data_IF_739338316167
#
_entry.id   IF_739338316167
#
_cell.length_a   1.000
_cell.length_b   1.000
_cell.length_c   1.000
_cell.angle_alpha   90.00
_cell.angle_beta   90.00
_cell.angle_gamma   90.00
#
_symmetry.space_group_name_H-M   'P 1'
#
loop_
_entity.id
_entity.type
_entity.pdbx_description
1 polymer ?
#
# COMPACT_ATOMS: atom_id res chain seq x y z
N UNK A 1 13.00 -6.34 13.00
CA UNK A 1 14.41 -7.13 11.86
C UNK A 1 15.56 -5.75 12.45
N UNK A 2 15.72 -5.00 12.18
CA UNK A 2 17.15 -3.74 13.46
C UNK A 2 17.30 -3.98 14.98
N UNK A 3 16.14 -4.08 15.49
CA UNK A 3 16.14 -4.61 16.68
C UNK A 3 16.65 -5.87 17.31
N UNK A 4 16.52 -6.73 16.24
CA UNK A 4 16.69 -8.41 16.76
C UNK A 4 18.27 -8.37 16.07
N UNK A 5 18.67 -7.37 15.03
CA UNK A 5 20.03 -7.49 14.90
C UNK A 5 21.26 -6.41 15.73
N UNK A 6 20.33 -5.89 16.55
CA UNK A 6 20.80 -4.20 17.07
C UNK A 6 21.04 -5.47 19.14
N UNK A 7 20.14 -6.18 19.19
CA UNK A 7 20.61 -6.99 20.36
C UNK A 7 21.50 -8.27 20.47
N UNK A 8 21.64 -9.00 19.03
CA UNK A 8 22.00 -10.22 18.69
C UNK A 8 23.20 -10.26 18.39
N UNK A 9 23.36 -9.29 17.26
CA UNK A 9 24.27 -9.14 16.63
C UNK A 9 25.09 -8.06 16.95
N UNK A 10 24.95 -7.28 16.98
CA UNK A 10 25.97 -5.92 17.73
C UNK A 10 27.54 -6.12 16.88
N UNK A 11 27.95 -5.31 15.85
CA UNK A 11 29.13 -5.16 15.65
C UNK A 11 29.10 -6.10 15.08
N UNK A 12 28.71 -7.47 14.35
CA UNK A 12 28.83 -8.57 13.57
C UNK A 12 28.96 -7.42 11.69
N UNK A 13 30.05 -8.45 11.42
CA UNK A 13 30.61 -7.53 10.07
C UNK A 13 30.28 -9.00 9.12
N UNK A 14 30.50 -8.65 7.69
CA UNK A 14 29.56 -9.38 6.63
C UNK A 14 28.11 -9.67 6.68
N UNK A 15 27.49 -9.26 7.27
CA UNK A 15 26.00 -10.00 7.37
C UNK A 15 25.09 -9.27 6.08
N UNK A 16 24.12 -10.24 5.43
CA UNK A 16 23.60 -9.96 4.71
C UNK A 16 22.21 -10.70 4.93
N UNK A 17 21.41 -9.49 4.71
CA UNK A 17 19.70 -9.43 4.31
C UNK A 17 19.26 -10.39 3.23
N UNK A 18 19.09 -11.15 3.27
CA UNK A 18 18.01 -12.20 2.69
C UNK A 18 16.23 -11.64 2.48
N UNK A 19 15.86 -10.79 1.34
CA UNK A 19 14.64 -10.47 1.56
C UNK A 19 13.52 -11.87 0.77
N UNK A 20 13.07 -11.94 1.15
CA UNK A 20 11.98 -13.21 1.05
C UNK A 20 10.72 -13.09 0.54
N UNK A 21 9.74 -13.16 -0.69
CA UNK A 21 8.52 -12.70 -0.95
C UNK A 21 7.93 -13.75 -0.57
N UNK A 22 6.81 -13.60 0.64
CA UNK A 22 5.98 -14.62 0.81
C UNK A 22 4.95 -15.51 0.45
N UNK A 23 4.62 -14.52 -0.62
CA UNK A 23 3.52 -15.46 -1.70
C UNK A 23 3.92 -16.06 -2.54
N UNK A 24 5.16 -16.54 -2.55
CA UNK A 24 6.29 -17.51 -3.35
C UNK A 24 6.99 -18.27 -2.30
N UNK A 25 6.97 -18.23 -1.04
CA UNK A 25 7.26 -19.42 -0.56
C UNK A 25 6.57 -20.80 -0.27
N UNK A 26 7.00 -21.63 -0.79
CA UNK A 26 6.45 -22.97 -0.52
C UNK A 26 5.94 -23.77 0.57
N UNK A 27 7.07 -23.35 1.66
CA UNK A 27 6.91 -23.28 3.13
C UNK A 27 5.55 -23.21 3.80
N UNK A 28 5.23 -23.21 4.64
CA UNK A 28 4.20 -22.56 5.65
C UNK A 28 4.89 -21.77 6.61
N UNK A 29 4.15 -20.06 6.24
CA UNK A 29 4.90 -19.11 7.35
C UNK A 29 3.79 -19.02 9.03
N UNK A 30 4.39 -18.87 10.03
CA UNK A 30 2.83 -18.38 10.88
C UNK A 30 4.08 -17.45 11.29
N UNK A 31 3.10 -16.01 12.27
CA UNK A 31 3.63 -15.27 13.00
C UNK A 31 3.00 -15.24 14.48
N UNK A 32 4.38 -15.35 15.09
CA UNK A 32 4.19 -16.51 16.59
C UNK A 32 5.39 -15.31 17.31
N UNK A 33 4.74 -14.75 18.30
CA UNK A 33 5.04 -14.27 19.21
C UNK A 33 6.93 -15.01 19.72
N UNK A 34 8.21 -14.04 19.97
CA UNK A 34 9.69 -14.43 20.07
C UNK A 34 9.66 -15.70 20.99
N UNK A 35 10.57 -16.83 20.71
CA UNK A 35 10.55 -17.59 21.70
C UNK A 35 11.42 -17.41 23.11
N UNK A 36 11.34 -17.58 24.38
CA UNK A 36 12.04 -16.40 25.22
C UNK A 36 12.82 -17.77 25.68
N UNK A 37 14.11 -17.50 25.53
CA UNK A 37 15.24 -18.48 26.13
C UNK A 37 15.20 -19.12 27.64
N UNK A 38 14.49 -18.54 28.34
CA UNK A 38 14.33 -18.73 29.83
C UNK A 38 13.30 -19.64 29.61
N UNK A 39 12.53 -20.06 28.63
CA UNK A 39 11.32 -21.20 28.42
C UNK A 39 9.81 -20.36 29.24
N UNK A 40 10.03 -18.80 29.01
CA UNK A 40 8.80 -18.01 29.83
C UNK A 40 7.97 -18.57 28.89
N UNK A 41 6.27 -18.38 29.52
CA UNK A 41 5.72 -18.41 28.39
C UNK A 41 5.32 -16.63 27.29
N UNK A 42 5.02 -16.62 26.38
CA UNK A 42 4.81 -15.07 25.45
C UNK A 42 3.90 -14.56 26.15
N UNK A 43 3.77 -13.19 26.33
CA UNK A 43 3.31 -12.36 27.07
C UNK A 43 1.87 -11.65 25.77
N UNK A 44 0.87 -11.27 26.13
CA UNK A 44 -0.44 -10.89 25.14
C UNK A 44 -0.28 -9.87 24.09
N UNK A 45 1.06 -9.33 24.29
CA UNK A 45 1.26 -7.76 23.65
C UNK A 45 2.88 -7.97 22.87
N UNK A 46 3.16 -8.76 22.96
CA UNK A 46 4.79 -9.22 22.26
C UNK A 46 4.30 -9.10 20.71
N UNK A 47 5.54 -8.16 20.04
CA UNK A 47 5.55 -8.08 18.19
C UNK A 47 5.78 -9.94 18.09
N UNK A 48 5.11 -9.80 16.80
CA UNK A 48 4.76 -11.18 15.87
C UNK A 48 6.41 -11.47 15.43
N UNK A 49 6.10 -12.77 14.96
CA UNK A 49 7.64 -12.54 14.12
C UNK A 49 7.49 -13.07 12.95
N UNK A 50 7.97 -13.72 11.66
CA UNK A 50 7.57 -14.83 10.79
C UNK A 50 8.89 -15.58 10.95
N UNK A 51 7.64 -17.00 11.29
CA UNK A 51 8.69 -18.27 11.15
C UNK A 51 8.53 -19.60 10.04
N UNK A 52 9.28 -19.39 9.58
CA UNK A 52 9.17 -20.33 8.34
C UNK A 52 9.42 -22.23 8.62
N UNK A 53 7.97 -22.56 8.43
CA UNK A 53 8.11 -24.09 8.91
C UNK A 53 8.44 -25.07 7.62
N UNK A 54 10.08 -25.05 7.23
CA UNK A 54 10.47 -25.67 6.76
C UNK A 54 11.40 -25.18 5.76
N UNK A 55 11.97 -25.71 4.49
CA UNK A 55 13.09 -24.74 3.30
C UNK A 55 12.54 -23.57 2.50
N UNK A 56 13.47 -22.39 3.06
CA UNK A 56 13.11 -21.72 1.64
C UNK A 56 13.96 -21.89 0.39
N UNK A 57 12.88 -22.25 -0.42
CA UNK A 57 12.72 -22.01 -1.90
C UNK A 57 13.49 -20.94 -2.53
N UNK A 58 14.44 -21.36 -3.49
CA UNK A 58 14.95 -20.22 -4.10
C UNK A 58 14.35 -19.28 -5.02
N UNK A 59 12.64 -19.56 -5.15
CA UNK A 59 12.31 -18.64 -5.90
C UNK A 59 11.45 -17.69 -5.40
N UNK A 60 11.28 -17.56 -3.93
CA UNK A 60 10.98 -17.25 -2.75
C UNK A 60 11.60 -15.66 -2.55
N UNK A 61 13.29 -16.51 -2.87
CA UNK A 61 13.95 -15.32 -2.16
C UNK A 61 14.63 -13.97 -3.64
N UNK A 62 14.06 -12.55 -3.50
CA UNK A 62 13.64 -11.67 -4.06
C UNK A 62 15.10 -10.89 -4.72
N UNK A 63 16.15 -10.58 -3.40
CA UNK A 63 17.07 -10.37 -3.20
C UNK A 63 18.36 -10.16 -1.81
N UNK A 64 19.74 -9.69 -2.47
CA UNK A 64 20.38 -10.49 -1.08
C UNK A 64 20.49 -8.66 -1.10
N UNK A 65 20.78 -7.93 0.09
CA UNK A 65 21.26 -6.75 0.53
C UNK A 65 22.41 -6.52 1.94
N UNK A 66 23.68 -6.09 1.27
CA UNK A 66 24.06 -5.51 2.38
C UNK A 66 24.13 -5.28 3.68
N UNK A 67 24.29 -5.77 5.02
CA UNK A 67 23.83 -5.07 6.05
C UNK A 67 25.04 -4.75 7.06
N UNK A 68 26.01 -3.90 6.52
CA UNK A 68 27.07 -3.80 7.43
C UNK A 68 26.52 -2.68 8.99
N UNK A 69 27.55 -3.26 9.89
CA UNK A 69 26.58 -2.36 11.14
C UNK A 69 27.75 -0.58 10.88
N UNK A 70 27.12 -0.29 11.79
CA UNK A 70 27.48 1.58 11.76
C UNK A 70 28.55 1.62 12.42
N UNK A 71 29.61 2.70 12.59
CA UNK A 71 31.04 2.09 13.52
C UNK A 71 30.45 2.09 14.98
N UNK A 72 29.34 2.83 15.41
CA UNK A 72 29.01 2.37 16.90
C UNK A 72 28.72 0.57 17.33
N UNK A 73 28.69 0.03 16.22
CA UNK A 73 28.12 -1.31 15.48
C UNK A 73 26.40 -1.65 15.84
N UNK A 74 25.87 -0.68 15.70
CA UNK A 74 24.37 -0.73 15.85
C UNK A 74 24.16 -1.34 13.58
N UNK A 75 23.12 -1.44 13.85
CA UNK A 75 21.76 -1.69 12.40
C UNK A 75 21.30 -0.77 12.31
N UNK A 76 21.42 -0.27 11.21
CA UNK A 76 20.20 0.13 10.52
C UNK A 76 19.36 -0.17 9.36
N UNK A 77 18.51 0.18 9.06
CA UNK A 77 17.42 -0.55 7.77
C UNK A 77 18.57 -0.47 6.79
N UNK A 78 18.37 -0.90 5.58
CA UNK A 78 19.08 -0.30 4.52
C UNK A 78 18.43 0.85 3.88
N UNK A 79 18.83 1.80 2.76
CA UNK A 79 18.24 2.48 2.03
C UNK A 79 17.06 1.86 1.41
N UNK A 80 18.00 1.13 0.46
CA UNK A 80 17.34 -0.18 -0.51
C UNK A 80 15.81 -0.49 0.21
N UNK A 81 15.82 -1.26 1.63
CA UNK A 81 14.58 -1.57 1.54
C UNK A 81 13.43 -0.90 2.34
N UNK A 82 13.55 0.81 2.22
CA UNK A 82 12.60 1.69 2.41
C UNK A 82 12.06 2.12 1.29
N UNK A 83 13.08 1.77 0.20
CA UNK A 83 12.10 2.24 -1.21
C UNK A 83 11.04 1.94 -1.88
N UNK A 84 10.16 1.98 -2.40
CA UNK A 84 9.11 1.46 -3.25
C UNK A 84 8.33 2.04 -4.36
N UNK A 85 8.35 1.58 -5.36
CA UNK A 85 7.89 2.30 -6.75
C UNK A 85 6.31 2.23 -6.91
N UNK A 86 5.94 3.51 -7.57
CA UNK A 86 4.62 3.37 -7.96
C UNK A 86 4.25 3.07 -9.64
N UNK A 87 3.75 2.01 -9.82
CA UNK A 87 3.53 1.85 -11.18
C UNK A 87 1.95 1.52 -11.70
N UNK A 88 1.62 1.80 -12.68
CA UNK A 88 0.37 1.36 -13.17
C UNK A 88 -0.24 0.12 -12.66
N UNK A 89 -0.93 -0.97 -12.36
CA UNK A 89 -1.04 -1.65 -11.65
C UNK A 89 -1.75 -2.87 -13.19
N UNK A 90 -2.10 -2.63 -13.90
CA UNK A 90 -1.79 -3.52 -15.48
C UNK A 90 -0.40 -3.77 -16.19
N UNK A 91 0.52 -3.50 -15.43
CA UNK A 91 2.11 -3.71 -15.90
C UNK A 91 2.41 -4.82 -14.55
N UNK A 92 1.41 -5.05 -13.86
CA UNK A 92 1.97 -6.08 -12.39
C UNK A 92 0.58 -7.08 -12.84
N UNK A 93 0.30 -7.77 -13.70
CA UNK A 93 -1.02 -8.31 -13.88
C UNK A 93 -0.78 -9.78 -12.89
N UNK A 94 0.12 -10.58 -12.06
CA UNK A 94 -0.06 -11.00 -11.14
C UNK A 94 0.07 -10.53 -9.89
N UNK A 95 -0.11 -9.15 -9.72
CA UNK A 95 -1.15 -8.75 -8.26
C UNK A 95 -2.60 -8.79 -8.42
N UNK A 96 -3.13 -8.17 -9.93
CA UNK A 96 -4.66 -8.39 -10.05
C UNK A 96 -5.80 -8.97 -8.94
N UNK A 97 -5.18 -10.32 -8.48
CA UNK A 97 -5.98 -10.98 -7.92
C UNK A 97 -5.95 -10.51 -6.42
N UNK A 98 -4.71 -10.33 -5.91
CA UNK A 98 -4.66 -9.92 -4.13
C UNK A 98 -4.96 -8.72 -4.25
N UNK A 99 -4.83 -7.43 -5.06
CA UNK A 99 -5.67 -5.82 -5.31
C UNK A 99 -6.55 -5.84 -5.21
N UNK A 100 -7.33 -6.94 -6.15
CA UNK A 100 -8.89 -6.68 -6.10
C UNK A 100 -9.73 -7.10 -4.89
N UNK A 101 -8.65 -8.39 -4.30
CA UNK A 101 -9.37 -8.75 -2.85
C UNK A 101 -8.77 -7.41 -1.95
N UNK A 102 -8.01 -6.99 -2.08
CA UNK A 102 -7.84 -5.63 -1.34
C UNK A 102 -9.19 -4.73 -1.19
N UNK A 103 -9.09 -4.32 -2.47
CA UNK A 103 -10.35 -3.07 -2.78
C UNK A 103 -11.16 -3.64 -2.10
N UNK A 104 -12.02 -4.94 -2.87
CA UNK A 104 -13.18 -5.77 -2.24
C UNK A 104 -13.68 -5.69 -0.33
N UNK A 105 -12.18 -5.89 0.14
CA UNK A 105 -12.61 -6.07 1.41
C UNK A 105 -13.03 -4.27 1.82
N UNK A 106 -11.72 -3.60 1.48
CA UNK A 106 -12.07 -2.41 1.84
C UNK A 106 -13.35 -1.42 1.37
N UNK A 107 -14.12 -1.67 0.11
CA UNK A 107 -15.05 -0.72 -0.15
C UNK A 107 -16.60 -1.68 -0.70
N UNK A 108 -16.31 -3.28 -0.40
CA UNK A 108 -18.00 -3.53 -0.02
C UNK A 108 -19.04 -3.18 0.41
N UNK A 109 -18.53 -2.84 1.50
CA UNK A 109 -19.65 -2.16 2.05
C UNK A 109 -20.62 -0.67 1.75
N UNK A 110 -18.74 0.06 0.94
CA UNK A 110 -19.95 1.34 -0.02
C UNK A 110 -20.37 1.00 -1.26
N UNK A 111 -19.76 -0.49 -2.20
CA UNK A 111 -19.96 -0.34 -3.22
C UNK A 111 -20.40 -1.90 -3.08
N UNK A 112 -21.74 -2.31 -2.76
CA UNK A 112 -21.93 -3.70 -2.07
C UNK A 112 -22.33 -4.73 -3.83
N UNK A 113 -22.35 -3.92 -4.77
CA UNK A 113 -22.51 -4.35 -6.40
C UNK A 113 -21.28 -5.15 -6.57
N UNK A 114 -20.23 -4.36 -6.02
CA UNK A 114 -18.90 -4.68 -6.38
C UNK A 114 -18.60 -6.17 -6.39
N UNK A 115 -18.19 -6.71 -7.41
CA UNK A 115 -17.31 -8.40 -7.26
C UNK A 115 -16.05 -8.45 -7.49
N UNK A 116 -14.92 -9.53 -6.41
CA UNK A 116 -13.71 -9.53 -7.28
C UNK A 116 -13.62 -9.04 -9.01
N UNK A 117 -14.39 -9.94 -9.78
CA UNK A 117 -14.50 -9.84 -11.04
C UNK A 117 -14.16 -8.20 -11.70
N UNK A 118 -15.45 -7.49 -11.21
CA UNK A 118 -15.33 -6.11 -11.20
C UNK A 118 -13.89 -5.25 -11.05
N UNK A 119 -13.43 -5.78 -10.04
CA UNK A 119 -11.79 -4.96 -9.59
C UNK A 119 -10.70 -5.50 -11.16
N UNK A 120 -10.95 -6.98 -11.19
CA UNK A 120 -9.77 -7.11 -11.54
C UNK A 120 -10.31 -6.86 -13.30
N UNK A 121 -11.08 -6.85 -13.64
CA UNK A 121 -11.56 -6.42 -14.95
C UNK A 121 -11.15 -4.93 -15.15
N UNK A 122 -10.93 -4.06 -13.79
CA UNK A 122 -10.97 -2.54 -13.89
C UNK A 122 -9.18 -2.39 -13.90
N UNK A 123 -8.54 -3.37 -13.56
CA UNK A 123 -7.28 -3.42 -13.10
C UNK A 123 -6.53 -4.35 -14.77
N UNK A 124 -7.09 -5.26 -15.87
CA UNK A 124 -6.91 -5.40 -16.83
C UNK A 124 -6.76 -4.40 -18.20
N UNK A 125 -7.69 -3.11 -18.03
CA UNK A 125 -8.44 -2.26 -18.92
C UNK A 125 -6.82 -1.02 -18.98
N UNK A 126 -6.73 -0.80 -20.01
CA UNK A 126 -6.28 0.23 -20.07
C UNK A 126 -6.80 2.26 -20.67
N UNK A 127 -7.31 2.32 -19.34
CA UNK A 127 -7.07 3.79 -19.46
C UNK A 127 -9.14 4.16 -19.68
N UNK A 128 -9.72 2.96 -19.81
CA UNK A 128 -10.74 2.96 -19.65
C UNK A 128 -11.67 1.92 -19.14
N UNK A 129 -12.41 1.74 -18.61
CA UNK A 129 -13.94 1.03 -17.72
C UNK A 129 -14.97 1.21 -17.39
N UNK A 130 -15.49 0.78 -18.46
CA UNK A 130 -17.41 0.95 -18.44
C UNK A 130 -17.23 2.55 -19.05
N UNK A 131 -17.17 2.94 -20.25
CA UNK A 131 -17.08 4.10 -20.84
C UNK A 131 -16.71 5.45 -19.99
N UNK A 132 -16.00 4.71 -18.51
CA UNK A 132 -15.32 6.15 -17.92
C UNK A 132 -13.48 6.01 -17.96
N UNK A 133 -12.92 6.95 -17.69
CA UNK A 133 -11.24 7.16 -17.69
C UNK A 133 -11.15 6.54 -16.16
N UNK A 134 -9.99 5.00 -16.42
CA UNK A 134 -9.32 4.63 -15.45
C UNK A 134 -7.98 4.49 -15.77
N UNK A 135 -6.95 4.91 -14.34
CA UNK A 135 -6.00 4.43 -14.36
C UNK A 135 -5.42 4.05 -12.69
N UNK A 136 -5.58 3.29 -12.37
CA UNK A 136 -4.86 2.70 -10.96
C UNK A 136 -4.20 2.32 -10.98
N UNK A 137 -3.09 2.65 -10.27
CA UNK A 137 -1.73 2.18 -9.40
C UNK A 137 -1.12 1.73 -8.34
N UNK A 138 -0.32 0.97 -8.42
CA UNK A 138 0.08 0.17 -7.11
C UNK A 138 1.24 0.60 -7.01
N UNK A 139 1.74 0.58 -5.60
CA UNK A 139 2.48 0.84 -4.37
C UNK A 139 3.38 -0.43 -4.63
N UNK A 140 4.65 -0.46 -4.73
CA UNK A 140 5.75 -1.85 -4.64
C UNK A 140 6.55 -1.71 -3.82
N UNK A 141 6.63 -2.93 -3.05
CA UNK A 141 8.09 -2.45 -2.56
C UNK A 141 9.32 -3.01 -3.23
N UNK A 142 10.46 -3.59 -3.13
CA UNK A 142 11.50 -4.08 -3.98
C UNK A 142 11.47 -5.23 -3.60
N UNK A 143 10.73 -6.06 -2.87
CA UNK A 143 10.49 -7.61 -2.86
C UNK A 143 9.18 -7.72 -3.67
N UNK A 144 8.74 -6.89 -4.35
CA UNK A 144 7.57 -6.98 -5.31
C UNK A 144 6.38 -7.43 -4.34
N UNK A 145 6.18 -6.92 -3.23
CA UNK A 145 4.83 -6.99 -2.65
C UNK A 145 3.97 -5.64 -2.30
N UNK A 146 3.31 -5.51 -2.63
CA UNK A 146 2.08 -4.63 -2.98
C UNK A 146 1.75 -3.86 -1.68
N UNK A 147 2.01 -2.72 -1.41
CA UNK A 147 2.15 -1.85 -0.41
C UNK A 147 0.59 -1.34 -0.40
N UNK A 148 0.21 -0.87 -1.48
CA UNK A 148 -0.90 -0.10 -1.88
C UNK A 148 -1.42 0.36 -2.85
N UNK A 149 -2.67 0.66 -2.82
CA UNK A 149 -3.48 1.37 -4.45
C UNK A 149 -4.03 2.79 -4.39
N UNK A 150 -3.96 3.29 -5.53
CA UNK A 150 -4.47 4.90 -5.62
C UNK A 150 -5.05 4.51 -7.40
N UNK A 151 -6.51 5.04 -7.36
CA UNK A 151 -7.23 5.12 -8.69
C UNK A 151 -7.23 6.79 -9.12
N UNK A 152 -7.07 7.11 -10.27
CA UNK A 152 -7.37 8.38 -11.17
C UNK A 152 -8.78 7.79 -11.81
N UNK A 153 -10.06 8.42 -11.97
CA UNK A 153 -10.86 8.49 -12.09
C UNK A 153 -11.40 9.73 -13.10
N UNK A 154 -12.34 10.32 -13.97
CA UNK A 154 -12.82 11.12 -14.21
C UNK A 154 -13.83 11.30 -13.45
N UNK A 155 -14.85 10.33 -13.28
CA UNK A 155 -16.13 10.36 -12.49
C UNK A 155 -15.84 8.79 -11.69
N UNK A 156 -15.89 9.17 -10.17
CA UNK A 156 -15.87 8.61 -8.83
C UNK A 156 -17.40 8.07 -8.12
N UNK A 157 -18.50 8.17 -9.34
CA UNK A 157 -19.65 8.00 -8.68
C UNK A 157 -20.47 8.00 -8.04
N UNK A 158 -20.05 9.42 -7.09
CA UNK A 158 -20.45 10.12 -5.73
C UNK A 158 -21.71 10.51 -6.21
N UNK A 159 -23.00 10.01 -5.56
CA UNK A 159 -24.56 10.74 -5.76
C UNK A 159 -24.81 12.30 -5.86
N UNK A 160 -25.32 12.68 -6.46
CA UNK A 160 -24.78 14.26 -6.58
C UNK A 160 -23.73 15.38 -7.05
N UNK A 161 -22.85 14.59 -6.90
CA UNK A 161 -21.76 15.07 -7.79
C UNK A 161 -22.11 16.10 -8.56
N UNK A 162 -21.19 17.39 -8.50
CA UNK A 162 -21.67 18.33 -9.80
C UNK A 162 -20.10 18.77 -9.97
N UNK A 163 -18.97 18.33 -9.46
CA UNK A 163 -17.95 18.77 -9.55
C UNK A 163 -17.09 17.98 -10.82
N UNK A 164 -16.65 18.52 -11.81
CA UNK A 164 -15.81 18.10 -13.08
C UNK A 164 -15.29 17.19 -13.22
N UNK A 165 -14.10 16.36 -12.13
CA UNK A 165 -13.51 15.33 -11.68
C UNK A 165 -12.25 16.07 -12.43
N UNK A 166 -10.62 15.99 -12.70
CA UNK A 166 -11.14 14.47 -12.36
C UNK A 166 -10.86 14.03 -10.65
N UNK A 167 -11.20 12.70 -10.18
CA UNK A 167 -10.78 12.12 -8.84
C UNK A 167 -9.95 11.14 -8.66
N UNK A 168 -9.56 11.56 -7.49
CA UNK A 168 -8.19 10.51 -6.60
C UNK A 168 -9.18 9.83 -6.01
N UNK A 169 -9.54 8.27 -6.25
CA UNK A 169 -9.97 7.68 -5.84
C UNK A 169 -9.45 6.18 -5.24
N UNK A 170 -10.22 5.50 -3.98
CA UNK A 170 -9.67 4.25 -3.23
C UNK A 170 -8.38 4.30 -3.19
N UNK A 171 -7.80 5.03 -2.34
CA UNK A 171 -6.45 5.14 -1.70
C UNK A 171 -6.29 4.13 -0.62
N UNK A 172 -5.73 3.26 -1.05
CA UNK A 172 -5.50 2.13 0.03
C UNK A 172 -4.26 1.87 0.79
N UNK A 173 -3.81 1.57 2.04
CA UNK A 173 -2.24 1.56 2.35
C UNK A 173 -2.25 0.23 3.15
N UNK A 174 -1.79 -1.28 3.08
CA UNK A 174 -2.21 -1.90 3.88
C UNK A 174 -1.18 -1.62 5.06
N UNK A 175 -1.90 -2.31 6.16
CA UNK A 175 -1.41 -1.83 8.01
C UNK A 175 -0.15 -2.02 7.96
N UNK A 176 0.74 -2.38 7.41
CA UNK A 176 2.57 -2.71 7.78
C UNK A 176 2.74 -1.59 6.97
N UNK A 177 2.04 -1.29 6.08
CA UNK A 177 2.92 -0.38 5.12
C UNK A 177 2.54 1.18 5.39
N UNK A 178 1.95 1.56 6.23
CA UNK A 178 1.42 2.66 6.76
C UNK A 178 2.17 3.58 7.76
N UNK A 179 2.42 4.70 7.06
CA UNK A 179 3.13 5.74 8.34
C UNK A 179 4.37 6.02 7.43
N UNK A 180 4.82 4.83 6.71
CA UNK A 180 6.22 5.18 5.73
C UNK A 180 6.37 6.01 4.79
N UNK A 181 5.02 6.82 4.53
CA UNK A 181 5.19 8.11 2.93
C UNK A 181 4.01 7.34 2.11
N UNK A 182 3.48 5.75 1.85
CA UNK A 182 3.44 5.28 1.05
C UNK A 182 2.05 5.73 0.38
N UNK A 183 1.05 5.97 1.37
CA UNK A 183 -0.61 6.85 0.96
C UNK A 183 0.15 8.18 0.27
N UNK A 184 1.23 8.89 0.89
CA UNK A 184 1.33 10.15 0.33
C UNK A 184 1.90 10.15 -1.20
N UNK A 185 2.67 9.27 -1.25
CA UNK A 185 3.54 9.58 -2.67
C UNK A 185 2.46 8.98 -3.61
N UNK A 186 1.43 7.72 -3.15
CA UNK A 186 0.60 7.44 -3.78
C UNK A 186 -0.48 9.00 -4.65
N UNK A 187 -0.60 9.40 -3.53
CA UNK A 187 -1.29 10.85 -3.79
C UNK A 187 -0.61 11.88 -4.59
N UNK A 188 0.88 11.71 -4.01
CA UNK A 188 1.33 12.75 -4.84
C UNK A 188 1.63 12.28 -6.51
N UNK A 189 1.73 10.83 -6.44
CA UNK A 189 1.53 10.27 -8.49
C UNK A 189 0.55 10.61 -8.62
N UNK A 190 -0.92 10.37 -8.64
CA UNK A 190 -2.44 10.65 -8.87
C UNK A 190 -2.27 12.36 -9.12
N UNK A 191 -1.74 13.02 -8.39
CA UNK A 191 -2.06 14.60 -8.61
C UNK A 191 -1.11 14.82 -10.08
N UNK A 192 0.31 14.47 -9.86
CA UNK A 192 0.94 14.97 -11.05
C UNK A 192 0.98 13.93 -12.32
N UNK A 193 -0.08 12.65 -12.17
CA UNK A 193 -0.46 12.51 -13.23
C UNK A 193 -1.78 13.11 -14.13
N UNK A 194 -2.55 13.64 -13.09
CA UNK A 194 -3.66 14.14 -13.62
C UNK A 194 -3.42 15.58 -13.94
N UNK A 195 -2.24 16.24 -13.71
CA UNK A 195 -1.63 17.49 -14.25
C UNK A 195 -0.84 17.34 -15.58
N UNK A 196 -0.21 16.19 -16.00
CA UNK A 196 0.24 15.67 -17.01
C UNK A 196 -0.85 15.19 -18.37
N UNK A 197 -2.16 15.16 -17.99
CA UNK A 197 -3.72 15.24 -18.56
C UNK A 197 -4.01 16.36 -18.63
N UNK A 198 -3.67 17.52 -18.31
CA UNK A 198 -3.77 18.86 -18.59
C UNK A 198 -4.75 19.38 -17.83
N UNK A 199 -5.44 18.96 -16.71
CA UNK A 199 -6.23 19.10 -15.36
C UNK A 199 -5.65 19.87 -14.14
N UNK A 200 -6.34 21.11 -14.20
CA UNK A 200 -6.13 22.08 -13.57
C UNK A 200 -6.23 21.79 -11.94
N UNK A 201 -7.52 20.89 -11.71
CA UNK A 201 -7.74 20.47 -10.58
C UNK A 201 -8.09 19.21 -10.63
N UNK A 202 -8.33 18.58 -8.87
CA UNK A 202 -8.25 17.46 -8.89
C UNK A 202 -9.50 17.12 -7.24
N UNK A 203 -10.44 16.07 -7.78
CA UNK A 203 -11.52 16.19 -6.34
C UNK A 203 -10.90 14.86 -5.75
N UNK A 204 -11.68 14.91 -4.46
CA UNK A 204 -11.55 13.43 -3.38
C UNK A 204 -12.85 13.60 -2.77
N UNK A 205 -12.94 12.64 -2.34
CA UNK A 205 -14.24 12.33 -1.45
C UNK A 205 -13.36 11.69 0.10
N UNK A 206 -14.27 12.04 1.22
CA UNK A 206 -13.91 11.14 2.70
C UNK A 206 -14.62 10.92 3.43
N UNK A 207 -14.60 10.13 4.41
CA UNK A 207 -15.48 9.84 5.56
C UNK A 207 -14.76 10.80 6.85
N UNK A 208 -13.76 10.03 7.11
CA UNK A 208 -12.45 10.49 8.34
C UNK A 208 -11.55 10.66 7.85
N UNK A 209 -10.63 11.31 6.70
CA UNK A 209 -9.39 11.63 6.96
C UNK A 209 -9.39 12.85 6.22
N UNK A 210 -10.11 13.67 6.15
CA UNK A 210 -9.88 15.06 5.87
C UNK A 210 -9.10 15.83 6.42
N UNK A 211 -8.53 15.87 8.10
CA UNK A 211 -7.41 16.46 8.10
C UNK A 211 -6.16 16.52 7.84
N UNK A 212 -6.20 14.67 7.27
CA UNK A 212 -4.77 14.24 6.80
C UNK A 212 -4.57 14.82 5.40
N UNK A 213 -5.22 14.97 4.74
CA UNK A 213 -5.65 15.51 3.42
C UNK A 213 -5.54 17.01 3.30
N UNK A 214 -6.43 17.84 3.90
CA UNK A 214 -5.71 19.18 4.45
C UNK A 214 -4.30 20.00 4.74
N UNK A 215 -3.81 18.77 5.57
CA UNK A 215 -1.89 18.57 5.26
C UNK A 215 -1.46 18.53 4.57
N UNK A 216 -2.10 18.20 3.13
CA UNK A 216 -1.34 18.03 1.96
C UNK A 216 -1.61 19.02 1.18
N UNK A 217 -2.42 20.18 1.47
CA UNK A 217 -2.98 20.95 0.23
C UNK A 217 -4.17 21.01 -0.26
N UNK A 218 -5.20 19.78 0.33
CA UNK A 218 -6.32 19.91 -0.26
C UNK A 218 -7.31 20.44 0.57
N UNK A 219 -8.03 21.31 -0.09
CA UNK A 219 -9.15 22.34 0.58
C UNK A 219 -10.86 21.51 0.61
N UNK A 220 -11.22 21.60 1.59
CA UNK A 220 -12.65 21.40 1.72
C UNK A 220 -13.60 22.13 0.60
N UNK A 221 -14.57 21.13 0.46
CA UNK A 221 -15.39 22.51 -1.03
C UNK A 221 -17.07 21.79 -0.15
N UNK A 222 -17.45 20.53 0.23
CA UNK A 222 -18.75 20.84 0.56
C UNK A 222 -18.87 19.19 1.46
N UNK A 223 -20.15 18.92 2.33
CA UNK A 223 -20.09 17.70 2.72
C UNK A 223 -20.95 17.34 1.24
N UNK A 224 -21.38 15.88 1.96
CA UNK A 224 -21.98 14.90 1.16
C UNK A 224 -22.31 14.06 2.03
N UNK A 225 -23.10 13.16 0.96
CA UNK A 225 -23.56 11.83 1.94
C UNK A 225 -23.61 10.88 1.08
N UNK A 226 -22.63 9.39 1.66
CA UNK A 226 -22.60 8.11 0.65
C UNK A 226 -23.06 6.75 1.60
N UNK A 227 -24.45 6.27 1.10
CA UNK A 227 -24.84 5.17 1.45
C UNK A 227 -25.46 6.17 2.94
N UNK A 228 -25.95 6.99 3.18
CA UNK A 228 -26.16 7.72 4.37
C UNK A 228 -24.97 7.99 5.27
N UNK A 229 -24.01 7.73 5.23
CA UNK A 229 -22.42 8.55 5.75
C UNK A 229 -22.05 10.02 5.63
N UNK A 230 -21.77 10.18 6.52
CA UNK A 230 -21.59 11.54 6.03
C UNK A 230 -20.18 11.01 5.67
N UNK A 231 -19.68 12.38 4.29
CA UNK A 231 -17.86 12.51 3.88
C UNK A 231 -17.85 13.74 3.59
N UNK A 232 -17.01 14.12 3.30
CA UNK A 232 -16.50 15.59 2.93
C UNK A 232 -16.19 15.61 1.39
N UNK A 233 -16.49 16.31 0.67
CA UNK A 233 -15.58 16.73 -0.80
C UNK A 233 -14.60 17.37 -0.75
N UNK A 234 -13.48 16.86 -1.71
CA UNK A 234 -12.29 18.09 -1.09
C UNK A 234 -11.30 18.27 -2.30
N UNK A 235 -10.62 19.53 -2.76
CA UNK A 235 -10.17 19.77 -4.13
C UNK A 235 -8.98 20.05 -3.52
N UNK A 236 -7.86 19.79 -4.92
CA UNK A 236 -6.39 20.56 -5.07
C UNK A 236 -6.35 21.27 -6.10
N UNK A 237 -6.15 22.08 -6.36
CA UNK A 237 -5.57 22.92 -7.20
C UNK A 237 -4.08 22.45 -7.91
N UNK A 238 -3.84 21.85 -9.21
CA UNK A 238 -2.57 21.54 -9.41
C UNK A 238 -2.04 22.26 -11.07
#
# INVERSE_FOLDING_TARGET
MCDVANKYYRGATDMVLVVINQTYLASPLKWEPPAHIDGSPSLPHEPLFPHIYGTVNLGAVTQFVEFPCNPDGSFDLPAQLTTFSIVPIRQVPHHHKHAAQLSLDAWSHDFPEDTLQTYIDMFTTTGSYADRFVEVFAALNFADELLGLATLVDDDELPGATEPGPWLAAVFVVPVARKIGVGSALIDHVVNRSRELGYSEIFLYTDNQQQWYEKRGWTYTRDTLLNNMKHVVMRNAI
#
